data_IF_038974004021
#
_entry.id   IF_038974004021
#
_cell.length_a   1.000
_cell.length_b   1.000
_cell.length_c   1.000
_cell.angle_alpha   90.00
_cell.angle_beta   90.00
_cell.angle_gamma   90.00
#
_symmetry.space_group_name_H-M   'P 1'
#
loop_
_entity.id
_entity.type
_entity.pdbx_description
1 polymer ?
#
# COMPACT_ATOMS: atom_id res chain seq x y z
N UNK A 1 -0.08 -25.93 -21.52
CA UNK A 1 -0.14 -26.61 -20.55
C UNK A 1 -0.26 -25.91 -19.22
N UNK A 2 -1.70 -25.20 -18.72
CA UNK A 2 -1.48 -23.66 -17.69
C UNK A 2 -1.61 -24.13 -16.43
N UNK A 3 -2.95 -23.97 -15.37
CA UNK A 3 -3.11 -24.03 -14.35
C UNK A 3 -4.97 -23.91 -14.84
N UNK A 4 -5.32 -24.45 -13.31
CA UNK A 4 -6.65 -24.93 -12.65
C UNK A 4 -6.58 -24.61 -11.26
N UNK A 5 -6.73 -23.45 -10.81
CA UNK A 5 -6.84 -23.16 -8.94
C UNK A 5 -8.52 -22.62 -8.96
N UNK A 6 -8.54 -23.09 -7.48
CA UNK A 6 -9.59 -23.05 -6.87
C UNK A 6 -9.51 -22.00 -5.63
N UNK A 7 -10.38 -20.85 -5.69
CA UNK A 7 -10.56 -19.99 -4.36
C UNK A 7 -12.10 -19.97 -4.00
N UNK A 8 -11.93 -20.24 -2.32
CA UNK A 8 -13.37 -20.35 -1.83
C UNK A 8 -13.37 -19.04 -1.03
N UNK A 9 -14.32 -17.91 -1.25
CA UNK A 9 -14.53 -16.59 -0.55
C UNK A 9 -16.11 -16.63 0.03
N UNK A 10 -16.04 -16.21 1.73
CA UNK A 10 -17.17 -16.32 2.49
C UNK A 10 -17.73 -15.18 2.32
N UNK A 11 -18.53 -14.98 0.96
CA UNK A 11 -19.41 -14.19 0.72
C UNK A 11 -20.18 -14.88 -0.54
N UNK A 12 -21.52 -14.21 -0.86
CA UNK A 12 -22.28 -14.34 -1.90
C UNK A 12 -21.97 -14.16 -3.16
N UNK A 13 -22.39 -15.19 -4.18
CA UNK A 13 -21.75 -14.86 -5.45
C UNK A 13 -21.77 -13.52 -6.12
N UNK A 14 -22.99 -12.97 -5.81
CA UNK A 14 -23.26 -11.49 -6.56
C UNK A 14 -22.45 -10.16 -6.16
N UNK A 15 -21.86 -10.60 -4.90
CA UNK A 15 -20.78 -9.63 -3.82
C UNK A 15 -19.57 -9.72 -4.34
N UNK A 16 -19.17 -11.66 -4.38
CA UNK A 16 -18.13 -11.51 -4.82
C UNK A 16 -17.91 -11.48 -6.76
N UNK A 17 -18.59 -11.65 -7.48
CA UNK A 17 -18.60 -11.35 -8.69
C UNK A 17 -18.27 -9.59 -8.52
N UNK A 18 -19.30 -8.77 -8.05
CA UNK A 18 -19.19 -6.91 -8.20
C UNK A 18 -17.93 -6.97 -8.17
N UNK A 19 -17.37 -7.59 -6.74
CA UNK A 19 -15.93 -7.27 -6.68
C UNK A 19 -14.91 -6.74 -7.08
N UNK A 20 -15.11 -8.24 -8.28
CA UNK A 20 -13.91 -8.00 -9.53
C UNK A 20 -14.10 -7.33 -10.42
N UNK A 21 -15.50 -6.59 -10.20
CA UNK A 21 -15.86 -5.51 -11.44
C UNK A 21 -15.57 -4.16 -11.12
N UNK A 22 -15.48 -3.98 -9.45
CA UNK A 22 -15.05 -2.89 -9.11
C UNK A 22 -13.79 -2.00 -8.97
N UNK A 23 -13.77 -0.86 -9.80
CA UNK A 23 -12.01 -0.16 -9.81
C UNK A 23 -11.07 -0.44 -8.65
N UNK A 24 -9.83 -0.57 -9.40
CA UNK A 24 -8.86 -1.33 -8.28
C UNK A 24 -8.66 -3.00 -7.91
N UNK A 25 -10.16 -3.45 -8.41
CA UNK A 25 -10.15 -4.94 -8.13
C UNK A 25 -8.80 -5.90 -8.72
N UNK A 26 -8.18 -5.46 -10.12
CA UNK A 26 -7.22 -5.77 -10.35
C UNK A 26 -5.82 -5.37 -10.03
N UNK A 27 -5.97 -4.42 -9.67
CA UNK A 27 -4.49 -3.89 -8.46
C UNK A 27 -4.23 -4.09 -7.14
N UNK A 28 -5.62 -4.41 -6.98
CA UNK A 28 -5.63 -5.55 -5.45
C UNK A 28 -4.94 -7.53 -5.72
N UNK A 29 -5.11 -7.56 -7.03
CA UNK A 29 -4.82 -8.83 -7.18
C UNK A 29 -3.49 -8.93 -7.93
N UNK A 30 -2.96 -8.25 -8.60
CA UNK A 30 -1.58 -8.24 -8.78
C UNK A 30 -0.39 -8.55 -8.20
N UNK A 31 0.71 -9.79 -8.48
CA UNK A 31 1.24 -9.88 -7.47
C UNK A 31 2.58 -9.03 -7.45
N UNK A 32 3.16 -8.23 -6.43
CA UNK A 32 3.59 -7.04 -6.01
C UNK A 32 5.26 -7.30 -6.78
N UNK A 33 5.81 -8.92 -7.05
CA UNK A 33 6.58 -9.08 -6.94
C UNK A 33 7.60 -9.07 -8.70
N UNK A 34 5.88 -9.30 -9.06
CA UNK A 34 6.07 -10.11 -10.86
C UNK A 34 6.70 -8.10 -11.35
N UNK A 35 7.13 -8.34 -12.46
CA UNK A 35 7.77 -7.29 -13.19
C UNK A 35 6.74 -6.82 -14.18
N UNK A 36 5.37 -6.37 -13.61
CA UNK A 36 4.29 -5.96 -14.75
C UNK A 36 3.73 -4.65 -13.87
N UNK A 37 3.62 -3.15 -14.43
CA UNK A 37 3.32 -2.49 -14.03
C UNK A 37 1.64 -2.07 -14.45
N UNK A 38 0.54 -1.50 -13.94
CA UNK A 38 -0.32 -1.59 -14.31
C UNK A 38 -0.78 -0.16 -15.10
N UNK A 39 -0.67 0.01 -15.81
CA UNK A 39 -0.89 1.32 -16.75
C UNK A 39 -2.67 1.58 -17.06
N UNK A 40 -3.29 0.85 -17.30
CA UNK A 40 -4.52 1.07 -17.19
C UNK A 40 -5.49 -0.24 -16.72
N UNK A 41 -6.41 0.28 -15.97
CA UNK A 41 -7.14 -1.03 -15.40
C UNK A 41 -8.99 -1.33 -16.74
N UNK A 42 -9.31 -2.18 -16.76
CA UNK A 42 -10.68 -2.27 -17.43
C UNK A 42 -11.64 -1.74 -16.79
N UNK A 43 -12.11 -1.05 -17.39
CA UNK A 43 -13.65 -0.27 -17.12
C UNK A 43 -14.65 -1.03 -16.73
N UNK A 44 -14.68 -2.75 -17.88
CA UNK A 44 -15.61 -3.69 -17.40
C UNK A 44 -15.01 -4.93 -18.06
N UNK A 45 -15.62 -5.75 -16.92
CA UNK A 45 -15.47 -7.13 -17.26
C UNK A 45 -16.11 -7.78 -18.46
N UNK A 46 -17.43 -6.97 -19.13
CA UNK A 46 -17.66 -7.45 -20.67
C UNK A 46 -16.71 -7.31 -21.63
N UNK A 47 -16.15 -6.14 -21.31
CA UNK A 47 -15.58 -5.59 -22.95
C UNK A 47 -13.76 -4.98 -22.99
N UNK A 48 -14.11 -4.58 -20.99
CA UNK A 48 -12.58 -3.74 -20.97
C UNK A 48 -11.74 -4.35 -21.52
N UNK A 49 -10.71 -3.48 -21.53
CA UNK A 49 -9.13 -3.63 -22.04
C UNK A 49 -8.22 -3.25 -20.63
N UNK A 50 -7.48 -4.00 -20.26
CA UNK A 50 -5.98 -3.61 -19.53
C UNK A 50 -5.04 -3.66 -19.90
N UNK A 51 -4.02 -2.71 -19.42
CA UNK A 51 -2.85 -2.74 -19.85
C UNK A 51 -1.68 -2.64 -18.84
N UNK A 52 -0.49 -3.60 -18.77
CA UNK A 52 0.28 -3.79 -18.30
C UNK A 52 1.49 -3.22 -19.19
N UNK A 53 2.11 -2.20 -18.35
CA UNK A 53 3.69 -2.28 -18.52
C UNK A 53 4.47 -3.17 -18.41
N UNK A 54 5.78 -3.59 -19.36
CA UNK A 54 6.69 -4.78 -19.02
C UNK A 54 8.05 -4.09 -18.97
N UNK A 55 9.15 -4.77 -18.95
CA UNK A 55 10.49 -4.25 -18.99
C UNK A 55 10.74 -4.11 -20.12
N UNK A 56 11.64 -2.72 -20.57
CA UNK A 56 11.97 -2.71 -22.11
C UNK A 56 11.02 -1.44 -22.80
N UNK A 57 9.87 -1.27 -22.07
CA UNK A 57 8.86 -0.85 -22.89
C UNK A 57 7.71 -1.46 -23.64
N UNK A 58 7.95 -2.75 -23.49
CA UNK A 58 6.92 -3.61 -24.14
C UNK A 58 5.26 -3.82 -22.92
N UNK A 59 4.51 -4.20 -23.87
CA UNK A 59 2.86 -4.11 -22.92
C UNK A 59 2.34 -5.30 -23.42
N UNK A 60 1.81 -5.77 -22.14
CA UNK A 60 0.79 -6.58 -22.02
C UNK A 60 -0.55 -6.26 -22.14
N UNK A 61 -1.39 -6.38 -23.05
CA UNK A 61 -2.60 -6.16 -23.18
C UNK A 61 -3.97 -7.05 -23.35
N UNK A 62 -4.41 -6.76 -21.96
CA UNK A 62 -5.53 -7.84 -21.44
C UNK A 62 -7.11 -7.37 -22.35
N UNK A 63 -8.03 -8.70 -22.74
CA UNK A 63 -8.72 -7.56 -23.50
C UNK A 63 -10.00 -9.13 -22.73
N UNK A 64 -11.01 -7.95 -21.98
CA UNK A 64 -12.17 -9.03 -21.77
C UNK A 64 -13.07 -9.46 -22.92
N UNK A 65 -13.30 -10.86 -22.91
CA UNK A 65 -14.46 -11.59 -24.26
C UNK A 65 -15.52 -11.41 -23.54
N UNK A 66 -16.39 -10.76 -24.68
CA UNK A 66 -17.79 -10.46 -24.15
C UNK A 66 -18.38 -11.53 -24.47
N UNK A 67 -18.10 -12.75 -25.27
CA UNK A 67 -18.91 -13.89 -25.77
C UNK A 67 -18.70 -14.81 -24.19
N UNK A 68 -17.45 -14.46 -23.46
CA UNK A 68 -17.37 -15.72 -22.06
C UNK A 68 -18.03 -14.66 -21.53
N UNK A 69 -18.85 -13.74 -21.63
CA UNK A 69 -19.11 -12.49 -20.01
C UNK A 69 -21.07 -13.62 -19.99
N UNK A 70 -20.79 -13.85 -18.62
CA UNK A 70 -22.01 -14.77 -18.20
C UNK A 70 -22.56 -13.76 -16.44
N UNK A 71 -22.58 -12.94 -16.24
CA UNK A 71 -23.11 -12.24 -14.87
C UNK A 71 -24.00 -12.87 -13.92
N UNK A 72 -23.85 -13.40 -12.83
CA UNK A 72 -22.43 -13.33 -12.07
C UNK A 72 -21.59 -14.29 -11.77
N UNK A 73 -22.02 -15.43 -13.02
CA UNK A 73 -21.38 -16.67 -13.18
C UNK A 73 -19.96 -16.72 -13.74
N UNK A 74 -19.47 -16.01 -14.99
CA UNK A 74 -18.50 -16.20 -15.65
C UNK A 74 -17.97 -14.88 -16.81
N UNK A 75 -16.39 -14.55 -16.43
CA UNK A 75 -15.67 -14.07 -17.20
C UNK A 75 -14.65 -14.20 -17.83
N UNK A 76 -13.54 -13.62 -18.85
CA UNK A 76 -12.60 -14.55 -19.26
C UNK A 76 -11.74 -13.08 -20.13
N UNK A 77 -10.32 -13.12 -19.80
CA UNK A 77 -9.60 -12.23 -20.11
C UNK A 77 -8.82 -13.15 -21.16
N UNK A 78 -8.57 -12.36 -22.07
CA UNK A 78 -7.24 -12.96 -23.16
C UNK A 78 -6.44 -11.77 -23.40
N UNK A 79 -5.17 -12.08 -23.92
CA UNK A 79 -3.87 -11.71 -24.63
C UNK A 79 -4.45 -11.46 -25.68
N UNK A 80 -4.51 -9.91 -25.98
CA UNK A 80 -4.90 -8.91 -27.53
C UNK A 80 -3.72 -9.50 -28.35
N UNK A 81 -3.16 -9.51 -29.70
CA UNK A 81 -2.93 -9.66 -30.58
C UNK A 81 -2.37 -8.03 -31.64
N UNK A 82 -3.09 -6.94 -30.81
CA UNK A 82 -3.33 -5.60 -31.50
C UNK A 82 -2.04 -5.36 -30.97
N UNK A 83 -1.55 -4.02 -31.98
CA UNK A 83 -0.08 -3.35 -31.77
C UNK A 83 1.24 -3.57 -31.43
N UNK A 84 2.33 -3.18 -32.15
CA UNK A 84 3.78 -3.13 -32.44
C UNK A 84 4.39 -4.14 -31.39
N UNK A 85 3.95 -3.09 -30.18
CA UNK A 85 4.52 -3.02 -28.56
C UNK A 85 3.92 -4.39 -28.15
N UNK A 86 3.39 -5.13 -28.55
CA UNK A 86 2.74 -6.75 -27.78
C UNK A 86 3.17 -7.48 -28.47
N UNK A 87 3.57 -7.19 -29.87
CA UNK A 87 3.94 -8.45 -30.76
C UNK A 87 5.30 -9.36 -30.07
N UNK A 88 6.30 -8.62 -29.56
CA UNK A 88 7.36 -9.89 -29.18
C UNK A 88 6.80 -10.70 -27.66
N UNK A 89 5.87 -10.04 -26.98
CA UNK A 89 5.36 -11.04 -25.83
C UNK A 89 4.44 -11.99 -26.48
N UNK A 90 3.73 -11.76 -27.56
CA UNK A 90 2.85 -12.10 -28.20
C UNK A 90 2.92 -13.62 -29.05
N UNK A 91 4.81 -13.46 -29.05
CA UNK A 91 5.02 -14.67 -30.08
C UNK A 91 5.64 -15.42 -29.07
N UNK A 92 5.59 -15.91 -27.72
CA UNK A 92 6.41 -16.54 -26.93
C UNK A 92 5.10 -17.35 -25.55
N UNK A 93 4.17 -16.75 -25.81
CA UNK A 93 2.94 -16.83 -24.64
C UNK A 93 1.76 -16.67 -25.16
N UNK A 94 0.75 -17.58 -25.22
CA UNK A 94 -0.74 -17.92 -25.44
C UNK A 94 -0.85 -17.22 -23.91
N UNK A 95 -2.42 -16.70 -23.69
CA UNK A 95 -3.32 -16.52 -22.85
C UNK A 95 -4.23 -16.09 -23.10
N UNK A 96 -5.24 -17.03 -22.10
CA UNK A 96 -6.70 -17.08 -21.66
C UNK A 96 -7.15 -17.56 -20.40
N UNK A 97 -7.47 -16.54 -19.03
CA UNK A 97 -7.38 -16.82 -18.09
C UNK A 97 -9.29 -16.54 -17.79
N UNK A 98 -10.13 -17.41 -17.70
CA UNK A 98 -11.13 -17.87 -17.69
C UNK A 98 -11.83 -17.77 -15.87
N UNK A 99 -12.86 -16.85 -15.39
CA UNK A 99 -12.86 -16.76 -14.21
C UNK A 99 -14.17 -17.93 -13.77
N UNK A 100 -14.97 -18.56 -12.95
CA UNK A 100 -16.14 -18.93 -13.11
C UNK A 100 -16.42 -19.32 -11.56
N UNK A 101 -17.51 -18.64 -11.37
CA UNK A 101 -18.18 -18.05 -10.26
C UNK A 101 -19.48 -19.28 -9.82
N UNK A 102 -19.25 -19.99 -8.43
CA UNK A 102 -20.67 -20.54 -8.06
C UNK A 102 -21.06 -20.38 -6.74
N UNK A 103 -21.98 -20.79 -6.17
CA UNK A 103 -22.47 -21.12 -4.34
C UNK A 103 -21.94 -21.98 -4.26
N UNK A 104 -21.19 -22.32 -3.23
CA UNK A 104 -20.66 -23.47 -2.08
C UNK A 104 -21.30 -23.50 -1.17
N UNK A 105 -22.63 -23.01 -1.23
CA UNK A 105 -23.00 -22.72 0.13
C UNK A 105 -23.90 -21.39 0.52
N UNK A 106 -24.42 -21.61 1.58
CA UNK A 106 -24.88 -20.12 2.09
C UNK A 106 -23.69 -18.92 2.93
N UNK A 107 -23.60 -17.97 2.02
CA UNK A 107 -22.81 -16.90 2.02
C UNK A 107 -21.06 -17.34 1.74
N UNK A 108 -21.16 -18.59 0.72
CA UNK A 108 -19.89 -18.82 0.59
C UNK A 108 -19.88 -19.19 -1.31
N UNK A 109 -19.03 -18.60 -1.89
CA UNK A 109 -18.57 -18.63 -3.45
C UNK A 109 -17.48 -19.31 -3.61
N UNK A 110 -17.55 -20.41 -4.34
CA UNK A 110 -16.83 -20.71 -5.21
C UNK A 110 -15.76 -19.97 -6.25
N UNK A 111 -14.77 -19.78 -6.54
CA UNK A 111 -14.22 -19.24 -7.68
C UNK A 111 -13.77 -20.34 -8.74
N UNK A 112 -13.55 -20.68 -9.79
CA UNK A 112 -12.49 -21.58 -10.57
C UNK A 112 -11.50 -20.43 -11.26
N UNK A 113 -10.49 -20.59 -11.11
CA UNK A 113 -9.58 -19.81 -12.53
C UNK A 113 -8.82 -20.54 -12.90
N UNK A 114 -9.30 -20.86 -14.41
CA UNK A 114 -8.57 -21.48 -15.27
C UNK A 114 -7.83 -20.70 -16.13
N UNK A 115 -6.62 -20.80 -16.07
CA UNK A 115 -5.40 -20.06 -17.69
C UNK A 115 -4.67 -21.37 -18.29
N UNK A 116 -5.07 -21.11 -19.76
CA UNK A 116 -4.68 -21.69 -21.15
C UNK A 116 -3.42 -20.97 -21.63
N UNK A 117 -2.55 -21.74 -20.98
CA UNK A 117 -1.03 -21.04 -21.57
C UNK A 117 0.06 -21.78 -22.03
N UNK A 118 1.39 -21.35 -22.87
CA UNK A 118 2.46 -21.76 -22.53
C UNK A 118 3.18 -21.61 -21.94
N UNK A 119 2.91 -21.17 -20.18
CA UNK A 119 3.34 -20.87 -19.47
C UNK A 119 3.15 -22.02 -18.24
N UNK A 120 4.13 -22.86 -17.72
CA UNK A 120 3.80 -24.07 -16.88
C UNK A 120 3.42 -23.72 -15.38
N UNK A 121 2.73 -24.59 -14.78
CA UNK A 121 1.80 -24.34 -14.05
C UNK A 121 2.45 -24.17 -12.39
N UNK A 122 3.60 -24.51 -11.89
CA UNK A 122 4.53 -23.89 -11.12
C UNK A 122 5.03 -22.33 -11.39
N UNK A 123 5.01 -22.11 -12.11
CA UNK A 123 5.53 -20.71 -12.36
C UNK A 123 4.11 -19.44 -12.04
N UNK A 124 3.06 -20.21 -11.68
CA UNK A 124 1.66 -19.30 -11.58
C UNK A 124 1.00 -19.98 -10.34
N UNK A 125 1.44 -21.45 -10.11
CA UNK A 125 0.85 -21.24 -8.55
C UNK A 125 1.16 -20.56 -7.26
N UNK A 126 1.95 -19.43 -7.05
CA UNK A 126 2.35 -18.72 -6.70
C UNK A 126 1.29 -17.20 -6.37
N UNK A 127 1.01 -17.02 -7.51
CA UNK A 127 -0.06 -15.37 -8.19
C UNK A 127 -1.37 -16.14 -7.78
N UNK A 128 -1.45 -17.97 -8.14
CA UNK A 128 -3.17 -17.56 -7.55
C UNK A 128 -2.90 -17.88 -5.70
N UNK A 129 -2.38 -18.45 -5.54
CA UNK A 129 -2.37 -18.88 -3.64
C UNK A 129 -1.86 -16.60 -3.03
N UNK A 130 -1.16 -15.71 -3.76
CA UNK A 130 -1.69 -14.41 -3.62
C UNK A 130 -2.53 -13.87 -4.02
N UNK A 131 -3.25 -14.24 -5.11
CA UNK A 131 -4.63 -13.73 -5.13
C UNK A 131 -5.32 -13.97 -4.34
N UNK A 132 -5.92 -15.86 -4.06
CA UNK A 132 -6.65 -16.14 -2.95
C UNK A 132 -6.79 -15.30 -1.68
N UNK A 133 -5.32 -15.40 -1.22
CA UNK A 133 -5.09 -14.60 0.32
C UNK A 133 -5.24 -13.40 0.42
N UNK A 134 -5.11 -12.76 -1.03
CA UNK A 134 -5.23 -10.97 -0.91
C UNK A 134 -7.16 -11.08 -0.84
N UNK A 135 -7.70 -11.92 -1.96
CA UNK A 135 -9.29 -11.55 -1.98
C UNK A 135 -9.57 -12.36 -0.29
N UNK A 136 -9.09 -13.05 0.48
CA UNK A 136 -9.84 -13.50 1.74
C UNK A 136 -9.23 -12.43 2.52
N UNK A 137 -8.38 -11.33 2.70
CA UNK A 137 -7.92 -10.42 3.70
C UNK A 137 -9.06 -9.41 3.31
N UNK A 138 -8.81 -8.92 2.24
CA UNK A 138 -9.63 -7.73 1.76
C UNK A 138 -11.44 -8.15 2.21
N UNK A 139 -11.83 -9.04 1.62
CA UNK A 139 -13.11 -9.57 2.26
C UNK A 139 -13.74 -9.19 3.98
N UNK A 140 -12.52 -10.01 4.44
CA UNK A 140 -12.47 -10.34 5.99
C UNK A 140 -12.63 -8.88 6.45
N UNK A 141 -11.58 -7.92 5.92
CA UNK A 141 -11.71 -6.41 6.05
C UNK A 141 -12.73 -5.77 6.06
N UNK A 142 -13.15 -5.63 4.84
CA UNK A 142 -14.86 -4.70 4.96
C UNK A 142 -15.88 -5.33 5.38
N UNK A 143 -15.42 -7.00 5.55
CA UNK A 143 -16.90 -7.62 5.98
C UNK A 143 -17.27 -6.87 8.07
N UNK A 144 -15.88 -6.13 8.63
CA UNK A 144 -15.85 -5.66 9.81
C UNK A 144 -16.63 -4.52 9.67
N UNK A 145 -17.01 -3.99 8.48
CA UNK A 145 -18.12 -2.53 8.61
C UNK A 145 -18.86 -2.63 7.62
N UNK A 146 -19.78 -3.62 7.71
CA UNK A 146 -20.90 -4.35 6.69
C UNK A 146 -21.82 -3.31 6.15
N UNK A 147 -22.01 -2.60 4.91
CA UNK A 147 -23.10 -1.68 4.58
C UNK A 147 -22.39 -0.22 4.66
N UNK A 148 -21.62 -0.02 5.19
CA UNK A 148 -21.05 1.25 5.56
C UNK A 148 -19.86 1.67 4.07
N UNK A 149 -21.02 2.61 3.03
CA UNK A 149 -20.37 3.31 1.91
C UNK A 149 -19.63 4.74 2.94
N UNK A 150 -18.93 5.13 2.42
CA UNK A 150 -18.54 6.54 2.43
C UNK A 150 -17.77 7.25 1.53
N UNK A 151 -17.87 8.42 0.71
CA UNK A 151 -17.31 9.50 -0.11
C UNK A 151 -15.62 9.86 0.42
N UNK A 152 -14.58 9.60 0.34
CA UNK A 152 -13.59 10.04 0.72
C UNK A 152 -11.95 10.71 0.08
N UNK A 153 -11.65 11.76 0.43
CA UNK A 153 -10.76 11.98 -0.39
C UNK A 153 -9.26 12.22 0.17
N UNK A 154 -8.43 11.93 -1.16
CA UNK A 154 -7.30 11.36 -1.17
C UNK A 154 -6.05 12.30 -1.22
N UNK A 155 -5.09 12.91 -0.70
CA UNK A 155 -4.12 13.57 -1.42
C UNK A 155 -3.23 11.82 -1.70
N UNK A 156 -2.27 12.26 -2.28
CA UNK A 156 -1.08 10.99 -2.85
C UNK A 156 -1.24 10.23 -2.87
N UNK A 157 -2.32 10.18 -3.80
CA UNK A 157 -3.63 8.87 -4.16
C UNK A 157 -2.78 7.82 -5.40
N UNK A 158 -1.61 8.90 -5.94
CA UNK A 158 -0.74 8.38 -7.22
C UNK A 158 0.45 7.74 -6.69
N UNK A 159 0.80 7.80 -4.94
CA UNK A 159 2.56 7.17 -4.30
C UNK A 159 1.88 6.04 -4.02
N UNK A 160 2.73 4.80 -3.71
CA UNK A 160 2.53 3.59 -3.37
C UNK A 160 1.26 3.29 -2.30
N UNK A 161 1.15 3.57 -1.61
CA UNK A 161 0.26 3.82 0.28
C UNK A 161 -1.07 4.08 -0.84
N UNK A 162 -1.04 5.59 -1.27
CA UNK A 162 -2.33 5.93 -2.11
C UNK A 162 -2.76 5.33 -3.15
N UNK A 163 -2.47 4.80 -3.39
CA UNK A 163 -2.93 3.67 -4.99
C UNK A 163 -3.24 2.38 -4.29
N UNK A 164 -2.25 2.05 -3.56
CA UNK A 164 -2.78 0.25 -2.87
C UNK A 164 -4.46 1.08 -1.66
N UNK A 165 -4.28 2.00 -1.06
CA UNK A 165 -5.42 2.39 -0.25
C UNK A 165 -6.79 2.84 -1.02
N UNK A 166 -6.99 3.24 -2.36
CA UNK A 166 -7.63 4.19 -3.54
C UNK A 166 -8.50 2.77 -3.64
N UNK A 167 -7.24 1.42 -4.23
CA UNK A 167 -7.84 0.25 -4.65
C UNK A 167 -8.88 -0.41 -3.75
N UNK A 168 -8.17 -0.55 -2.65
CA UNK A 168 -8.67 -1.21 -1.58
C UNK A 168 -10.32 -0.88 -1.24
N UNK A 169 -10.54 0.68 -1.04
CA UNK A 169 -11.78 1.08 -0.59
C UNK A 169 -12.74 1.45 -1.30
N UNK A 170 -12.52 1.81 -2.85
CA UNK A 170 -13.31 1.20 -4.17
C UNK A 170 -13.49 0.25 -4.12
N UNK A 171 -12.45 -0.69 -3.78
CA UNK A 171 -13.56 -2.29 -4.06
C UNK A 171 -14.16 -2.61 -3.11
N UNK A 172 -13.95 -2.42 -1.91
CA UNK A 172 -15.25 -2.23 -0.73
C UNK A 172 -16.10 -1.43 -0.82
N UNK A 173 -16.54 -0.54 -2.00
CA UNK A 173 -17.74 0.00 -2.29
C UNK A 173 -17.79 1.75 -1.86
N UNK A 174 -16.74 2.00 -1.41
CA UNK A 174 -16.36 3.96 -0.89
C UNK A 174 -16.48 4.36 -2.36
N UNK A 175 -16.88 5.36 -2.49
CA UNK A 175 -16.20 6.52 -3.16
C UNK A 175 -14.86 7.36 -2.76
N UNK A 176 -14.07 7.16 -3.77
CA UNK A 176 -12.94 7.77 -3.57
C UNK A 176 -12.23 8.59 -4.60
N UNK A 177 -12.14 9.96 -4.16
CA UNK A 177 -12.24 11.14 -4.45
C UNK A 177 -10.48 11.69 -4.39
N UNK A 178 -9.99 11.41 -5.47
CA UNK A 178 -8.30 11.68 -5.75
C UNK A 178 -8.48 13.15 -5.77
N UNK A 179 -7.47 13.55 -4.66
CA UNK A 179 -6.97 15.12 -4.87
C UNK A 179 -5.66 15.33 -5.73
N UNK A 180 -5.47 15.55 -6.96
CA UNK A 180 -4.33 15.94 -8.13
C UNK A 180 -3.38 17.44 -7.70
N UNK A 181 -2.15 17.62 -8.48
CA UNK A 181 -1.73 18.80 -8.48
C UNK A 181 -2.20 19.54 -10.22
N UNK A 182 -2.52 18.67 -10.71
CA UNK A 182 -2.71 19.00 -11.93
C UNK A 182 -4.17 18.92 -12.11
N UNK A 183 -4.83 19.00 -13.61
CA UNK A 183 -6.04 19.62 -14.15
C UNK A 183 -6.45 17.75 -13.67
N UNK A 184 -7.43 18.07 -13.16
CA UNK A 184 -8.70 16.78 -12.66
C UNK A 184 -9.05 16.16 -14.14
N UNK A 185 -9.02 14.60 -14.16
CA UNK A 185 -9.64 14.03 -15.24
C UNK A 185 -10.63 13.08 -15.13
N UNK A 186 -11.74 14.16 -14.66
CA UNK A 186 -13.28 13.33 -14.22
C UNK A 186 -14.01 13.65 -12.51
N UNK A 187 -15.01 12.60 -12.74
CA UNK A 187 -16.19 13.13 -11.58
C UNK A 187 -15.19 12.42 -9.94
N UNK A 188 -14.15 11.59 -10.00
CA UNK A 188 -13.70 11.20 -9.02
C UNK A 188 -12.30 11.96 -8.69
N UNK A 189 -11.73 13.25 -9.39
CA UNK A 189 -10.73 13.71 -9.49
C UNK A 189 -10.90 14.82 -8.82
N UNK A 190 -9.87 15.81 -7.79
CA UNK A 190 -10.20 17.35 -7.78
C UNK A 190 -9.00 17.93 -7.82
N UNK A 191 -8.59 18.93 -8.26
CA UNK A 191 -7.67 19.83 -8.57
C UNK A 191 -7.20 20.47 -6.94
N UNK A 192 -6.00 20.40 -6.73
CA UNK A 192 -5.43 20.45 -5.09
C UNK A 192 -4.19 21.05 -5.60
N UNK A 193 -4.29 22.34 -5.30
CA UNK A 193 -3.08 23.10 -5.26
C UNK A 193 -2.55 23.07 -3.79
N UNK A 194 -1.54 22.70 -3.65
CA UNK A 194 -1.10 22.49 -2.02
C UNK A 194 -0.44 23.94 -1.14
N UNK A 195 -0.72 24.92 -2.09
CA UNK A 195 -0.44 26.62 -1.50
C UNK A 195 -1.77 27.44 -1.56
N UNK A 196 -2.58 27.03 -1.93
CA UNK A 196 -4.00 27.29 -2.36
C UNK A 196 -4.99 26.58 -2.41
N UNK A 197 -5.47 25.44 -1.90
CA UNK A 197 -6.56 24.84 -1.56
C UNK A 197 -7.79 25.51 -2.12
N UNK A 198 -8.49 24.64 -3.05
CA UNK A 198 -9.85 25.70 -3.20
C UNK A 198 -10.84 25.34 -1.55
N UNK A 199 -11.43 26.07 -1.22
CA UNK A 199 -12.51 26.38 -0.28
C UNK A 199 -13.40 25.55 0.17
N UNK A 200 -14.11 24.83 -1.51
CA UNK A 200 -15.12 23.85 -1.73
C UNK A 200 -14.39 22.25 -2.14
N UNK A 201 -12.68 22.00 -1.58
CA UNK A 201 -12.68 21.18 -1.93
C UNK A 201 -12.74 19.73 -1.18
N UNK A 202 -13.29 19.99 -0.25
CA UNK A 202 -14.36 19.22 0.78
C UNK A 202 -15.54 19.04 0.54
N UNK A 203 -16.18 19.52 0.06
CA UNK A 203 -17.40 19.86 0.00
C UNK A 203 -18.43 17.99 -0.30
N UNK A 204 -19.03 17.60 -0.08
CA UNK A 204 -19.65 16.17 0.33
C UNK A 204 -18.91 15.03 0.58
N UNK A 205 -17.82 15.27 1.41
CA UNK A 205 -16.63 14.33 1.62
C UNK A 205 -17.05 13.81 2.95
N UNK A 206 -16.94 12.33 3.47
CA UNK A 206 -17.44 12.10 4.53
C UNK A 206 -16.00 11.99 5.67
N UNK A 207 -14.47 11.58 4.95
CA UNK A 207 -13.52 11.87 5.44
C UNK A 207 -12.58 12.11 3.93
N UNK A 208 -10.98 12.70 4.48
CA UNK A 208 -10.08 12.88 4.00
C UNK A 208 -8.37 12.09 4.76
N UNK A 209 -8.14 11.90 4.43
CA UNK A 209 -6.64 10.75 3.92
C UNK A 209 -5.68 11.67 3.35
N UNK A 210 -4.75 12.25 3.93
CA UNK A 210 -3.37 13.11 3.55
C UNK A 210 -2.38 12.54 3.58
N UNK A 211 -1.99 11.66 2.59
CA UNK A 211 -0.60 10.97 2.54
C UNK A 211 0.19 11.54 1.56
N UNK A 212 -0.23 13.40 0.99
CA UNK A 212 0.77 13.70 -0.09
C UNK A 212 2.12 14.40 0.85
N UNK A 213 3.41 14.09 0.36
CA UNK A 213 4.62 14.32 1.03
C UNK A 213 5.67 14.23 -0.17
N UNK A 214 6.78 14.62 0.19
CA UNK A 214 8.10 14.84 -0.65
C UNK A 214 8.82 13.29 0.21
N UNK A 215 8.92 12.70 -0.88
CA UNK A 215 10.05 11.23 -0.68
C UNK A 215 11.25 12.22 0.60
N UNK A 216 11.62 11.22 1.78
CA UNK A 216 12.70 12.20 2.71
C UNK A 216 14.25 11.16 2.41
N UNK A 217 14.25 10.35 1.18
CA UNK A 217 15.11 9.09 0.56
C UNK A 217 16.04 10.53 -0.25
N UNK A 218 17.03 10.54 0.94
CA UNK A 218 18.14 11.38 0.07
C UNK A 218 19.33 11.88 0.95
N UNK A 219 20.23 12.97 0.40
CA UNK A 219 21.04 13.53 1.12
C UNK A 219 20.67 15.02 2.14
N UNK A 220 20.49 14.93 3.02
CA UNK A 220 20.22 16.05 3.72
C UNK A 220 20.56 17.68 3.83
N UNK A 221 20.66 18.19 2.92
CA UNK A 221 21.35 19.33 2.15
C UNK A 221 20.28 20.27 2.89
N UNK A 222 20.78 21.75 3.24
CA UNK A 222 19.73 22.39 3.73
C UNK A 222 18.38 22.84 2.51
N UNK A 223 18.49 22.61 1.17
CA UNK A 223 17.62 22.54 0.41
C UNK A 223 16.61 21.37 0.44
N UNK A 224 17.55 19.86 0.59
CA UNK A 224 16.20 19.04 0.51
C UNK A 224 15.77 18.59 2.17
N UNK A 225 16.31 19.34 3.24
CA UNK A 225 15.23 19.77 4.56
C UNK A 225 14.45 20.69 4.40
N UNK A 226 14.44 21.89 3.65
CA UNK A 226 13.46 22.87 3.29
C UNK A 226 12.25 22.35 2.59
N UNK A 227 12.95 21.66 1.35
CA UNK A 227 11.73 20.38 0.72
C UNK A 227 10.79 19.68 1.49
N UNK A 228 11.23 18.92 2.35
CA UNK A 228 10.65 18.12 3.07
C UNK A 228 9.72 18.84 4.09
N UNK A 229 10.37 20.44 4.65
CA UNK A 229 9.10 21.31 5.67
C UNK A 229 8.20 21.28 5.06
N UNK A 230 8.45 22.47 3.78
CA UNK A 230 7.29 23.01 2.76
C UNK A 230 6.58 21.91 2.03
N UNK A 231 6.82 20.76 1.69
CA UNK A 231 5.75 20.00 0.87
C UNK A 231 4.97 19.00 2.51
N UNK A 232 4.90 19.25 3.88
CA UNK A 232 4.46 18.63 4.43
C UNK A 232 3.51 19.58 5.54
N UNK A 233 4.23 20.49 6.33
CA UNK A 233 3.90 21.91 7.05
C UNK A 233 2.74 22.79 6.97
N UNK A 234 2.95 23.60 5.80
CA UNK A 234 2.17 24.75 5.10
C UNK A 234 0.88 23.55 4.59
N UNK A 235 0.78 23.03 3.21
CA UNK A 235 -0.01 22.10 3.08
C UNK A 235 -1.01 21.32 3.89
N UNK A 236 -0.23 20.17 4.69
CA UNK A 236 -1.35 20.40 6.20
C UNK A 236 -1.82 20.70 6.62
N UNK A 237 -1.45 22.19 7.07
CA UNK A 237 -2.20 23.01 7.97
C UNK A 237 -3.79 24.07 7.18
N UNK A 238 -2.88 23.75 5.40
CA UNK A 238 -3.90 24.87 4.90
C UNK A 238 -5.42 23.45 4.09
N UNK A 239 -5.10 22.48 4.21
CA UNK A 239 -5.75 21.18 3.99
C UNK A 239 -6.89 20.98 5.36
N UNK A 240 -5.73 20.93 6.55
CA UNK A 240 -7.08 21.03 7.81
C UNK A 240 -7.60 22.18 8.04
N UNK A 241 -7.43 23.33 7.77
CA UNK A 241 -7.69 24.27 7.50
C UNK A 241 -9.40 24.48 6.70
N UNK A 242 -9.12 23.71 5.21
CA UNK A 242 -10.41 23.56 4.08
C UNK A 242 -11.55 22.55 5.28
N UNK A 243 -10.53 21.66 5.77
CA UNK A 243 -11.19 20.47 6.48
C UNK A 243 -12.37 21.23 7.40
N UNK A 244 -11.90 21.71 8.58
CA UNK A 244 -12.33 22.23 9.38
C UNK A 244 -13.11 23.71 8.85
N UNK A 245 -13.35 24.21 7.77
CA UNK A 245 -13.95 25.13 6.94
C UNK A 245 -15.72 24.77 5.70
N UNK A 246 -15.81 23.15 5.76
CA UNK A 246 -15.99 22.82 4.78
C UNK A 246 -17.52 22.73 5.03
N UNK A 247 -18.39 22.95 4.35
CA UNK A 247 -20.06 22.95 4.41
C UNK A 247 -20.34 21.10 4.12
N UNK A 248 -21.14 20.68 5.12
CA UNK A 248 -21.30 18.95 4.55
C UNK A 248 -19.96 18.41 4.88
N UNK A 249 -18.69 18.86 5.30
CA UNK A 249 -17.53 18.43 5.26
C UNK A 249 -17.41 17.28 6.13
N UNK A 250 -15.96 16.34 6.09
CA UNK A 250 -15.80 15.08 6.51
C UNK A 250 -16.13 15.36 8.30
N UNK A 251 -15.84 14.13 8.65
CA UNK A 251 -16.17 13.80 10.29
C UNK A 251 -14.62 13.41 10.43
N UNK A 252 -13.80 13.09 9.82
CA UNK A 252 -12.80 12.77 10.39
C UNK A 252 -11.38 12.85 9.04
N UNK A 253 -10.35 13.55 9.93
CA UNK A 253 -8.58 14.00 8.93
C UNK A 253 -8.29 13.18 9.28
N UNK A 254 -7.60 11.92 8.86
CA UNK A 254 -6.76 11.35 8.87
C UNK A 254 -5.62 11.24 8.15
N UNK A 255 -4.26 12.13 8.97
CA UNK A 255 -2.80 12.69 8.09
C UNK A 255 -2.01 11.39 8.48
N UNK A 256 -1.35 11.10 7.14
CA UNK A 256 0.20 10.18 7.12
C UNK A 256 1.09 10.92 8.68
N UNK A 257 2.07 10.66 9.32
CA UNK A 257 2.78 10.51 9.90
C UNK A 257 4.00 9.82 9.91
N UNK A 258 5.24 9.62 11.08
CA UNK A 258 6.03 8.79 10.97
C UNK A 258 6.62 8.03 12.32
N UNK A 259 7.27 6.79 12.50
CA UNK A 259 8.37 6.61 13.72
C UNK A 259 8.88 7.61 13.64
N UNK A 260 9.24 8.22 12.88
CA UNK A 260 10.63 9.64 13.20
C UNK A 260 10.11 10.34 13.98
N UNK A 261 9.01 10.64 14.48
CA UNK A 261 8.62 11.32 15.77
C UNK A 261 9.21 11.31 17.07
N UNK A 262 9.84 9.93 16.87
CA UNK A 262 10.32 9.63 18.14
C UNK A 262 12.17 9.54 18.01
N UNK A 263 11.95 10.66 17.28
CA UNK A 263 14.28 10.40 17.23
C UNK A 263 14.68 9.09 16.05
N UNK A 264 15.48 9.22 15.87
CA UNK A 264 16.55 8.51 15.45
C UNK A 264 16.86 7.04 16.19
N UNK A 265 17.36 7.27 17.29
CA UNK A 265 17.69 5.99 18.08
C UNK A 265 17.03 6.71 19.80
N UNK A 266 16.41 5.14 20.00
CA UNK A 266 15.79 5.10 21.33
C UNK A 266 16.43 4.35 22.53
N UNK A 267 17.18 3.58 21.76
CA UNK A 267 18.12 2.15 21.84
C UNK A 267 17.10 0.74 22.71
N UNK A 268 16.71 0.62 23.38
CA UNK A 268 15.87 -0.49 23.72
C UNK A 268 14.28 -0.57 24.23
N UNK A 269 14.21 0.99 24.38
CA UNK A 269 13.14 1.64 24.88
C UNK A 269 12.11 1.32 23.91
N UNK A 270 11.02 0.97 24.31
CA UNK A 270 9.49 0.60 23.68
C UNK A 270 8.51 1.84 23.49
N UNK A 271 8.71 1.70 22.60
CA UNK A 271 8.33 3.44 21.96
C UNK A 271 6.54 3.09 21.35
N UNK A 272 5.45 3.64 22.25
CA UNK A 272 4.08 3.48 22.40
C UNK A 272 3.57 4.68 21.47
N UNK A 273 2.40 5.00 21.78
CA UNK A 273 1.80 5.86 21.23
C UNK A 273 1.41 7.51 22.40
N UNK A 274 1.98 7.03 23.45
CA UNK A 274 2.07 8.17 24.52
C UNK A 274 3.57 8.60 24.91
N UNK A 275 4.71 7.55 24.09
CA UNK A 275 5.80 8.27 24.13
C UNK A 275 6.10 9.65 23.73
N UNK A 276 7.56 10.21 24.34
CA UNK A 276 7.81 11.83 24.01
C UNK A 276 8.42 11.45 22.78
N UNK A 277 8.19 13.04 21.84
CA UNK A 277 9.40 12.97 20.96
C UNK A 277 10.67 13.16 20.87
N UNK A 278 11.35 12.28 19.82
CA UNK A 278 12.82 12.06 20.07
C UNK A 278 13.53 13.46 19.85
N UNK A 279 14.80 13.11 19.64
CA UNK A 279 15.22 14.54 18.87
C UNK A 279 16.03 14.43 17.43
N UNK A 280 16.23 15.63 16.51
CA UNK A 280 16.83 15.37 15.84
C UNK A 280 16.00 16.14 14.49
N UNK A 281 16.40 16.68 13.58
CA UNK A 281 15.58 16.94 12.45
C UNK A 281 14.15 16.25 11.79
N UNK A 282 14.36 15.22 11.69
CA UNK A 282 12.99 14.27 11.58
C UNK A 282 12.22 14.31 12.90
N UNK A 283 12.42 14.19 13.88
CA UNK A 283 11.27 14.31 14.59
C UNK A 283 10.92 15.26 14.72
N UNK A 284 11.27 16.68 14.73
CA UNK A 284 10.95 17.96 14.38
C UNK A 284 10.11 18.16 13.36
N UNK A 285 10.60 17.54 12.33
CA UNK A 285 9.63 17.52 11.44
C UNK A 285 8.40 16.97 11.37
N UNK A 286 8.24 15.88 12.24
CA UNK A 286 6.93 14.56 11.89
C UNK A 286 6.47 15.75 13.44
N UNK A 287 7.10 15.69 14.23
CA UNK A 287 6.34 16.77 15.50
C UNK A 287 5.39 18.09 14.73
N UNK A 288 6.02 19.02 13.83
CA UNK A 288 5.66 20.11 13.18
C UNK A 288 4.50 19.38 12.53
N UNK A 289 4.49 18.54 11.61
CA UNK A 289 3.70 17.97 11.08
C UNK A 289 2.31 17.51 11.47
N UNK A 290 2.54 16.64 12.60
CA UNK A 290 1.23 16.23 13.76
C UNK A 290 0.52 17.70 13.85
N UNK A 291 1.68 18.74 14.56
CA UNK A 291 0.61 19.86 14.87
C UNK A 291 0.11 20.86 13.78
N UNK A 292 0.39 20.58 12.57
CA UNK A 292 -0.43 21.44 11.13
C UNK A 292 -1.70 20.48 11.13
N UNK A 293 -1.64 19.73 11.71
CA UNK A 293 -3.47 19.07 11.64
C UNK A 293 -4.57 20.12 12.88
N UNK A 294 -3.78 21.20 13.83
CA UNK A 294 -4.78 21.72 14.58
C UNK A 294 -5.77 22.03 14.20
N UNK A 295 -6.02 23.02 13.02
CA UNK A 295 -6.98 23.06 12.43
C UNK A 295 -7.89 22.79 12.86
N UNK A 296 -7.94 21.40 11.94
CA UNK A 296 -9.13 20.07 11.96
C UNK A 296 -9.16 19.68 13.70
N UNK A 297 -8.82 19.92 14.39
CA UNK A 297 -8.62 19.38 15.96
C UNK A 297 -9.56 20.77 16.59
N UNK A 298 -9.17 21.70 16.31
CA UNK A 298 -10.14 22.88 17.13
C UNK A 298 -11.24 23.40 16.61
N UNK A 299 -11.93 22.46 15.13
CA UNK A 299 -13.34 22.75 14.47
C UNK A 299 -14.14 21.51 15.01
N UNK A 300 -13.36 20.71 15.68
CA UNK A 300 -13.71 19.10 16.13
C UNK A 300 -13.95 17.92 15.46
N UNK A 301 -13.26 18.17 14.66
CA UNK A 301 -12.91 16.87 13.86
C UNK A 301 -11.75 15.88 14.48
N UNK A 302 -12.29 14.80 13.94
CA UNK A 302 -11.28 13.81 14.47
C UNK A 302 -10.31 13.36 13.59
N UNK A 303 -9.33 13.88 14.40
CA UNK A 303 -8.24 13.71 13.66
C UNK A 303 -7.28 12.21 14.17
N UNK A 304 -6.50 11.85 13.60
CA UNK A 304 -5.74 10.76 13.66
C UNK A 304 -4.75 10.92 12.80
N UNK A 305 -3.23 10.81 13.23
CA UNK A 305 -2.07 10.55 12.78
C UNK A 305 -1.22 9.55 13.06
N UNK A 306 -0.85 9.06 11.47
CA UNK A 306 -1.06 7.83 11.14
C UNK A 306 1.03 7.50 10.85
N UNK A 307 1.70 7.42 12.40
CA UNK A 307 2.73 7.33 12.44
C UNK A 307 3.65 5.91 12.11
N UNK A 308 4.07 6.05 10.41
CA UNK A 308 4.18 4.52 9.98
C UNK A 308 5.05 4.55 9.95
N UNK A 309 5.66 2.96 9.92
CA UNK A 309 7.14 2.26 9.96
C UNK A 309 7.74 2.17 9.00
N UNK A 310 8.67 1.41 8.81
CA UNK A 310 9.48 1.05 7.03
C UNK A 310 8.44 0.07 6.32
N UNK A 311 7.70 0.46 5.66
CA UNK A 311 6.88 -0.27 4.51
C UNK A 311 7.41 -1.01 3.56
N UNK A 312 6.95 -2.53 3.92
CA UNK A 312 7.40 -3.23 2.93
C UNK A 312 6.41 -3.66 1.92
N UNK A 313 7.48 -3.25 0.76
CA UNK A 313 6.66 -3.41 -0.57
C UNK A 313 7.88 -3.94 -1.76
N UNK A 314 7.73 -4.65 -2.58
CA UNK A 314 8.72 -4.90 -4.07
C UNK A 314 8.86 -3.27 -4.87
N UNK A 315 7.08 -2.82 -4.76
CA UNK A 315 6.97 -1.98 -5.47
C UNK A 315 7.53 -0.59 -5.40
N UNK A 316 7.78 -0.35 -3.93
CA UNK A 316 8.39 0.71 -3.51
C UNK A 316 9.61 0.53 -2.12
N UNK A 317 9.75 1.75 -1.56
CA UNK A 317 10.70 2.11 -0.23
C UNK A 317 11.42 1.12 -0.03
N UNK A 318 12.24 0.55 1.06
CA UNK A 318 13.04 0.46 0.93
C UNK A 318 13.37 -0.90 0.48
N UNK A 319 12.18 -1.83 0.89
CA UNK A 319 12.56 -3.14 0.10
C UNK A 319 12.73 -3.18 -1.49
N UNK A 320 11.81 -2.38 -2.05
CA UNK A 320 12.00 -2.30 -3.61
C UNK A 320 13.70 -2.11 -3.84
N UNK A 321 14.31 -0.86 -2.64
CA UNK A 321 15.93 -1.09 -3.11
C UNK A 321 16.64 -2.15 -2.67
N UNK A 322 16.23 -2.87 -1.54
CA UNK A 322 17.10 -3.92 -0.91
C UNK A 322 17.32 -5.40 -1.93
N UNK A 323 15.81 -5.69 -2.08
CA UNK A 323 15.92 -6.78 -3.44
C UNK A 323 16.73 -7.13 -4.03
N UNK A 324 17.32 -6.33 -5.16
CA UNK A 324 18.11 -6.49 -6.16
C UNK A 324 19.63 -7.05 -5.36
N UNK A 325 20.17 -6.09 -4.35
CA UNK A 325 21.00 -6.71 -3.85
C UNK A 325 21.16 -8.16 -3.05
N UNK A 326 19.87 -8.35 -2.06
CA UNK A 326 19.45 -9.48 -1.82
C UNK A 326 19.53 -10.48 -2.96
N UNK A 327 18.44 -10.86 -3.69
CA UNK A 327 18.67 -11.21 -5.12
C UNK A 327 20.23 -11.40 -5.46
N UNK A 328 20.89 -10.93 -5.40
CA UNK A 328 21.71 -11.37 -5.91
C UNK A 328 23.46 -11.83 -5.45
N UNK A 329 22.45 -11.92 -3.62
CA UNK A 329 23.89 -12.29 -2.55
C UNK A 329 24.37 -11.36 -1.91
N UNK A 330 24.06 -10.52 -2.18
CA UNK A 330 25.06 -8.96 -2.20
C UNK A 330 24.89 -8.65 -0.45
N UNK A 331 23.73 -8.63 -0.22
CA UNK A 331 22.65 -8.36 1.45
C UNK A 331 22.87 -8.75 2.46
N UNK A 332 23.26 -7.74 3.33
CA UNK A 332 23.88 -7.68 4.96
C UNK A 332 23.65 -7.07 5.74
N UNK A 333 24.07 -7.37 7.00
CA UNK A 333 23.46 -6.58 7.85
C UNK A 333 23.74 -4.89 8.03
N UNK A 334 23.36 -4.50 8.39
CA UNK A 334 23.72 -2.54 8.48
C UNK A 334 24.33 -2.63 9.85
N UNK A 335 25.87 -2.26 9.84
CA UNK A 335 26.27 -1.74 11.02
C UNK A 335 26.50 -3.22 12.42
N UNK A 336 26.40 -2.71 13.56
CA UNK A 336 26.05 -3.84 14.27
C UNK A 336 25.29 -4.64 14.40
N UNK A 337 23.85 -4.54 13.26
CA UNK A 337 22.74 -5.08 13.35
C UNK A 337 21.64 -5.20 14.57
N UNK A 338 22.22 -4.47 15.64
CA UNK A 338 21.16 -4.42 16.78
C UNK A 338 20.49 -3.37 16.52
N UNK A 339 20.18 -2.51 15.90
CA UNK A 339 19.00 -1.65 14.92
C UNK A 339 18.08 -2.29 14.93
N UNK A 340 16.69 -1.59 16.01
CA UNK A 340 15.07 -1.91 15.69
C UNK A 340 15.04 -1.56 14.36
N UNK A 341 14.19 -2.39 13.67
CA UNK A 341 14.10 -1.77 12.38
C UNK A 341 12.09 -2.22 12.99
N UNK A 342 11.06 -1.04 13.06
CA UNK A 342 10.27 -0.84 13.07
C UNK A 342 9.34 -0.95 11.57
N UNK A 343 8.77 -2.27 11.58
CA UNK A 343 8.35 -2.29 9.80
C UNK A 343 6.78 -2.46 9.65
N UNK A 344 6.09 -2.51 8.64
CA UNK A 344 4.78 -2.75 8.34
C UNK A 344 5.04 -3.45 6.75
N UNK A 345 3.51 -4.25 7.11
CA UNK A 345 3.25 -4.74 5.86
C UNK A 345 2.33 -3.84 4.87
N UNK A 346 2.82 -3.44 3.20
CA UNK A 346 1.44 -2.78 2.82
C UNK A 346 0.28 -2.30 2.89
N UNK A 347 -0.48 -4.04 2.98
CA UNK A 347 -1.87 -4.36 2.95
C UNK A 347 -2.40 -3.90 4.68
N UNK A 348 -1.44 -4.26 5.70
CA UNK A 348 -1.80 -4.21 7.40
C UNK A 348 -1.89 -2.63 7.26
N UNK A 349 -0.70 -1.75 6.73
CA UNK A 349 -0.91 0.22 6.60
C UNK A 349 -2.22 0.32 5.89
N UNK A 350 -2.65 -0.43 4.61
CA UNK A 350 -4.01 -0.09 4.05
C UNK A 350 -5.48 -0.43 5.24
N UNK A 351 -5.13 -1.53 5.74
CA UNK A 351 -6.25 -1.46 6.75
C UNK A 351 -6.38 -0.37 7.73
N UNK A 352 -4.95 -0.07 8.56
CA UNK A 352 -4.96 0.62 9.31
C UNK A 352 -5.71 2.28 9.01
N UNK A 353 -5.08 2.40 7.73
CA UNK A 353 -6.05 3.73 7.27
C UNK A 353 -7.97 3.40 6.67
N UNK A 354 -7.97 2.51 6.95
CA UNK A 354 -9.20 2.35 6.59
C UNK A 354 -9.61 2.23 7.70
N UNK A 355 -9.45 1.56 9.11
CA UNK A 355 -9.75 1.54 9.89
C UNK A 355 -9.79 3.03 10.98
N UNK A 356 -8.82 3.19 10.69
CA UNK A 356 -8.67 5.14 11.14
C UNK A 356 -10.00 5.71 10.88
N UNK A 357 -10.39 5.59 9.27
CA UNK A 357 -11.76 6.29 8.77
C UNK A 357 -12.73 6.04 9.41
N UNK A 358 -13.10 4.42 9.67
CA UNK A 358 -14.34 3.91 9.87
C UNK A 358 -14.41 3.89 11.49
N UNK A 359 -13.56 3.63 11.91
CA UNK A 359 -13.54 3.65 13.85
C UNK A 359 -13.33 4.75 14.62
N UNK A 360 -15.22 5.18 14.78
CA UNK A 360 -15.10 6.44 15.23
C UNK A 360 -14.06 6.50 16.99
N UNK A 361 -13.95 5.28 17.86
CA UNK A 361 -12.83 5.26 18.53
C UNK A 361 -11.42 5.88 18.70
N UNK A 362 -11.15 6.17 17.45
CA UNK A 362 -9.58 5.72 17.14
C UNK A 362 -9.35 7.59 16.91
N UNK A 363 -8.51 8.26 17.83
CA UNK A 363 -7.92 9.77 17.39
C UNK A 363 -6.52 9.75 18.20
N UNK A 364 -5.91 10.66 17.77
CA UNK A 364 -4.81 10.77 18.15
C UNK A 364 -3.36 10.37 17.33
N UNK A 365 -2.54 10.57 17.97
CA UNK A 365 -1.15 9.50 17.50
C UNK A 365 -1.43 8.15 17.35
N UNK A 366 -1.40 7.13 16.01
CA UNK A 366 -1.54 5.76 16.07
C UNK A 366 -0.53 5.22 15.23
N UNK A 367 0.67 4.24 16.06
CA UNK A 367 2.08 3.61 15.07
C UNK A 367 1.49 2.68 14.47
N UNK A 368 1.64 2.99 13.45
CA UNK A 368 1.14 1.73 12.00
C UNK A 368 2.51 1.34 11.76
N UNK A 369 3.09 0.08 12.92
CA UNK A 369 4.13 -1.10 12.66
C UNK A 369 3.33 -2.15 13.12
N UNK A 370 4.00 -3.31 12.58
CA UNK A 370 3.79 -4.37 12.82
C UNK A 370 3.61 -4.82 14.32
N UNK A 371 3.22 -5.76 14.66
CA UNK A 371 3.18 -6.09 15.94
C UNK A 371 4.75 -6.92 16.71
N UNK A 372 5.24 -7.40 15.66
CA UNK A 372 6.18 -8.13 16.62
C UNK A 372 7.58 -7.45 15.21
N UNK A 373 8.13 -6.45 15.71
CA UNK A 373 9.34 -5.49 15.18
C UNK A 373 10.67 -6.08 15.31
N UNK A 374 11.80 -6.28 14.73
CA UNK A 374 12.38 -6.96 14.80
C UNK A 374 14.06 -6.75 14.60
N UNK A 375 15.57 -6.66 14.96
CA UNK A 375 16.45 -6.30 14.86
C UNK A 375 16.64 -6.48 13.34
N UNK A 376 18.05 -5.52 12.75
CA UNK A 376 18.36 -5.37 11.74
C UNK A 376 18.88 -7.06 10.99
N UNK A 377 19.75 -7.57 12.19
CA UNK A 377 20.14 -9.10 11.68
C UNK A 377 19.18 -10.02 11.46
N UNK A 378 18.00 -9.71 12.34
CA UNK A 378 16.91 -11.03 11.71
C UNK A 378 15.93 -10.49 11.10
N UNK A 379 15.73 -8.97 10.15
CA UNK A 379 15.31 -8.92 9.08
C UNK A 379 16.18 -9.43 8.00
N UNK A 380 17.59 -8.86 8.01
CA UNK A 380 18.71 -9.84 7.26
C UNK A 380 18.70 -11.00 7.11
N UNK A 381 18.42 -12.22 7.89
CA UNK A 381 18.32 -13.60 7.79
C UNK A 381 17.20 -13.50 7.15
N UNK A 382 16.17 -13.20 7.31
CA UNK A 382 14.33 -13.28 6.86
C UNK A 382 14.57 -13.18 5.71
N UNK A 383 15.15 -11.71 4.88
CA UNK A 383 14.91 -11.64 3.62
C UNK A 383 15.86 -12.55 3.37
N UNK A 384 17.09 -12.77 3.16
CA UNK A 384 18.45 -13.84 3.10
C UNK A 384 17.14 -15.39 3.10
N UNK A 385 17.08 -15.42 3.56
CA UNK A 385 16.13 -17.06 4.06
C UNK A 385 15.27 -17.26 2.83
N UNK A 386 13.93 -16.44 3.17
CA UNK A 386 12.62 -15.83 1.81
C UNK A 386 13.31 -15.98 0.18
N UNK A 387 14.78 -15.30 0.10
CA UNK A 387 15.15 -15.24 -1.46
C UNK A 387 16.16 -16.55 -1.48
N UNK A 388 16.25 -17.51 -0.69
CA UNK A 388 17.20 -18.49 -0.41
C UNK A 388 18.66 -17.67 -1.12
N UNK A 389 18.92 -16.65 -0.10
CA UNK A 389 20.52 -16.59 -0.86
C UNK A 389 21.42 -15.83 0.55
N UNK A 390 22.18 -16.38 0.62
CA UNK A 390 23.12 -15.99 1.61
C UNK A 390 23.74 -14.55 2.14
N UNK A 391 23.69 -14.47 3.56
CA UNK A 391 23.60 -13.07 4.38
C UNK A 391 24.96 -12.81 4.59
N UNK A 392 25.92 -13.52 4.51
CA UNK A 392 27.12 -13.34 4.97
C UNK A 392 27.87 -12.21 5.18
N UNK A 393 28.13 -11.60 4.04
CA UNK A 393 28.83 -10.16 3.77
C UNK A 393 28.06 -9.27 4.82
N UNK A 394 28.88 -8.48 5.75
CA UNK A 394 28.32 -7.41 6.59
C UNK A 394 28.08 -6.31 5.27
N UNK A 395 26.72 -5.25 5.35
CA UNK A 395 27.35 -3.95 4.32
C UNK A 395 28.48 -3.28 4.55
N UNK A 396 28.76 -2.95 3.45
CA UNK A 396 30.30 -1.52 3.71
C UNK A 396 29.48 -0.54 4.57
N UNK A 397 30.52 0.34 5.47
CA UNK A 397 29.93 1.47 6.20
C UNK A 397 29.86 1.96 5.08
N UNK A 398 30.22 2.19 3.74
CA UNK A 398 30.07 3.56 2.79
C UNK A 398 29.05 3.57 2.29
N UNK A 399 28.84 2.26 1.91
CA UNK A 399 27.19 2.52 1.24
C UNK A 399 26.08 3.28 1.27
N UNK A 400 25.78 3.19 2.73
CA UNK A 400 24.74 4.38 2.83
C UNK A 400 25.38 5.57 2.92
N UNK A 401 26.30 5.87 3.23
CA UNK A 401 26.63 7.28 3.51
C UNK A 401 27.15 8.13 2.29
N UNK A 402 27.29 7.02 0.74
CA UNK A 402 27.27 7.21 -0.26
C UNK A 402 25.65 7.47 -0.77
N UNK A 403 25.19 7.13 -0.24
CA UNK A 403 23.82 7.36 -0.85
C UNK A 403 22.52 8.48 -0.06
N UNK A 404 23.24 8.86 1.10
CA UNK A 404 22.18 8.82 1.85
C UNK A 404 23.06 10.17 2.42
N UNK A 405 24.25 10.32 2.51
CA UNK A 405 25.44 10.93 3.39
C UNK A 405 25.53 10.77 4.60
N UNK A 406 26.29 11.48 5.67
CA UNK A 406 26.40 10.87 6.83
C UNK A 406 25.02 11.32 7.90
N UNK A 407 24.30 12.20 7.84
CA UNK A 407 23.02 12.51 8.78
C UNK A 407 21.45 11.80 7.92
N UNK A 408 21.81 11.97 6.73
CA UNK A 408 20.63 10.66 6.52
C UNK A 408 20.80 9.06 6.77
N UNK A 409 22.56 8.95 6.73
CA UNK A 409 22.75 7.63 7.04
C UNK A 409 22.05 7.49 8.61
N UNK A 410 22.69 8.01 9.56
CA UNK A 410 22.44 8.54 11.15
C UNK A 410 20.69 8.13 11.16
N UNK A 411 20.21 8.98 10.51
CA UNK A 411 18.69 9.47 10.88
C UNK A 411 17.32 8.14 9.74
N UNK A 412 17.95 7.61 8.70
CA UNK A 412 17.53 6.58 8.47
C UNK A 412 18.21 5.56 8.12
N UNK A 413 19.17 4.63 7.83
CA UNK A 413 19.45 3.67 7.90
C UNK A 413 20.14 3.14 8.82
N UNK A 414 20.67 4.04 9.89
CA UNK A 414 21.11 3.67 11.01
C UNK A 414 20.29 3.55 12.35
N UNK A 415 19.27 4.08 12.16
CA UNK A 415 17.71 4.80 13.05
C UNK A 415 17.36 3.08 13.99
N UNK A 416 17.38 3.17 15.18
CA UNK A 416 16.97 2.46 16.05
C UNK A 416 15.51 2.13 16.58
N UNK A 417 14.70 1.99 16.73
CA UNK A 417 13.19 2.35 17.18
C UNK A 417 12.33 1.00 17.28
N UNK A 418 11.90 0.77 18.65
CA UNK A 418 11.29 -0.40 18.85
C UNK A 418 9.87 -0.01 19.34
N UNK A 419 9.49 0.24 18.28
CA UNK A 419 7.91 0.72 18.65
C UNK A 419 7.06 -0.62 18.14
N UNK A 420 6.17 0.05 19.14
CA UNK A 420 4.84 -1.20 19.11
C UNK A 420 3.36 -0.40 18.91
N UNK A 421 2.14 -1.03 17.99
CA UNK A 421 1.32 -0.15 17.53
C UNK A 421 -0.05 -0.64 19.11
N UNK A 422 0.43 -0.33 20.34
CA UNK A 422 -0.62 -0.38 21.42
C UNK A 422 -1.71 -0.19 21.31
N UNK A 423 -2.31 1.30 20.81
CA UNK A 423 -3.71 1.42 20.37
C UNK A 423 -4.36 0.45 19.48
N UNK A 424 -3.45 -0.07 18.26
CA UNK A 424 -4.31 -0.80 17.21
C UNK A 424 -4.26 -2.47 18.14
N UNK A 425 -3.27 -2.88 19.11
CA UNK A 425 -3.06 -3.96 19.76
C UNK A 425 -4.26 -3.94 21.07
N UNK A 426 -4.78 -2.95 21.44
CA UNK A 426 -5.86 -3.40 22.62
C UNK A 426 -7.02 -2.66 22.03
N UNK A 427 -7.22 -2.29 20.72
CA UNK A 427 -8.10 -2.05 20.04
C UNK A 427 -8.68 -3.57 19.18
N UNK A 428 -7.76 -4.85 19.14
CA UNK A 428 -8.43 -5.66 18.74
C UNK A 428 -7.71 -5.79 17.25
N UNK A 429 -7.04 -4.87 16.69
CA UNK A 429 -6.41 -5.40 15.06
C UNK A 429 -6.23 -6.13 15.05
N UNK A 430 -6.58 -6.47 13.70
CA UNK A 430 -5.77 -8.06 13.09
C UNK A 430 -5.29 -7.71 12.34
N UNK A 431 -4.01 -7.95 12.66
CA UNK A 431 -2.88 -7.76 11.12
C UNK A 431 -2.78 -9.06 10.76
N UNK A 432 -2.95 -9.15 8.98
CA UNK A 432 -2.93 -9.56 8.13
C UNK A 432 -1.37 -10.49 8.37
N UNK A 433 -0.17 -9.56 8.40
CA UNK A 433 1.35 -10.03 8.55
C UNK A 433 1.54 -9.73 9.90
N UNK A 434 1.95 -10.39 10.51
CA UNK A 434 2.26 -10.39 12.07
C UNK A 434 4.16 -10.31 12.40
N UNK A 435 4.44 -10.92 11.44
CA UNK A 435 5.94 -11.57 11.54
C UNK A 435 6.42 -10.93 10.48
N UNK A 436 7.76 -10.72 10.29
CA UNK A 436 8.76 -10.31 9.21
C UNK A 436 8.59 -11.52 8.21
N UNK A 437 8.89 -12.80 8.13
CA UNK A 437 9.04 -13.63 7.41
C UNK A 437 7.95 -14.36 6.82
N UNK A 438 6.43 -13.71 7.25
CA UNK A 438 5.41 -13.80 6.57
C UNK A 438 4.79 -12.65 5.80
N UNK A 439 5.14 -11.60 6.31
CA UNK A 439 5.18 -10.12 5.49
C UNK A 439 5.78 -10.35 4.19
N UNK A 440 7.75 -10.67 4.14
CA UNK A 440 8.64 -11.06 3.05
C UNK A 440 8.16 -12.14 2.09
N UNK A 441 7.33 -13.42 2.59
CA UNK A 441 6.93 -14.40 1.83
C UNK A 441 5.74 -14.28 1.09
N UNK A 442 4.77 -13.24 1.72
CA UNK A 442 3.55 -12.75 0.97
C UNK A 442 4.04 -12.13 0.07
N UNK A 443 5.00 -10.55 0.29
CA UNK A 443 5.31 -9.84 -1.01
C UNK A 443 6.23 -10.33 -2.20
N UNK A 444 6.88 -11.48 -1.66
CA UNK A 444 8.05 -12.39 -2.55
C UNK A 444 6.87 -13.99 -3.42
N UNK A 445 5.34 -13.68 -2.72
CA UNK A 445 5.65 -15.08 -3.40
C UNK A 445 5.73 -16.73 -3.36
N UNK A 446 6.43 -16.66 -2.09
CA UNK A 446 7.30 -17.86 -1.37
C UNK A 446 6.55 -18.74 -0.09
N UNK A 447 5.11 -19.19 -0.57
CA UNK A 447 4.15 -20.03 0.41
C UNK A 447 4.71 -20.85 1.03
N UNK A 448 5.75 -21.28 0.28
CA UNK A 448 6.22 -22.91 0.94
C UNK A 448 8.26 -23.08 1.86
#
# INVERSE_FOLDING_TARGET
MGIEYTTFVDDDIDSVFAWHGRPGAFRRLVPPWQPMKLVSEASSLSDGTAVLGLPGGLRWIAKHDPEAYDPPYRFADELSRDGAASIPANLAVSWRHTHTFSSAGTGLTKIVDRVETTVPEFALRSTFQYRERQLHDDFARHREYPGVTRTIAITGASGLVGTALSAFLSTGGHRVIRLVRGESNGPDERTWDPQNPSKDLFDDVDAVIHLAGSSIAGRFTEEHKQKILDSRIGPTRLLATCAAQASNGPEVFVSASAVGFYGSDRGDEVLNEDASPGDGFLADVVAQWEDATQPARESGLRVVNVRTGIVQSPNGGTLQMLRPLFSAGLGGKLGSGRQWLSWIDLDDLVDIYHRAVLNTTISGPVNAVAPLPVRNIEYTKALGAVLRRPTILPVPSFGPKLLLGKEGTEELAMASQNVLPYKLLDGGHNFRRPSIVECLRHQFGKFV
#
